data_IF_344769149918
#
_entry.id   IF_344769149918
#
_cell.length_a   1.000
_cell.length_b   1.000
_cell.length_c   1.000
_cell.angle_alpha   90.00
_cell.angle_beta   90.00
_cell.angle_gamma   90.00
#
_symmetry.space_group_name_H-M   'P 1'
#
loop_
_entity.id
_entity.type
_entity.pdbx_description
1 polymer ?
#
# COMPACT_ATOMS: atom_id res chain seq x y z
N UNK A 1 -43.19 12.42 60.80
CA UNK A 1 -42.25 11.17 60.42
C UNK A 1 -43.68 10.58 59.42
N UNK A 2 -43.05 9.96 58.12
CA UNK A 2 -42.01 10.19 56.88
C UNK A 2 -42.43 10.38 55.83
N UNK A 3 -42.13 11.36 55.11
CA UNK A 3 -42.15 11.47 53.61
C UNK A 3 -40.89 10.58 53.07
N UNK A 4 -41.59 9.31 52.16
CA UNK A 4 -41.20 8.47 51.25
C UNK A 4 -41.02 9.13 49.94
N UNK A 5 -40.22 9.87 49.02
CA UNK A 5 -40.01 10.13 48.23
C UNK A 5 -39.32 8.85 47.53
N UNK A 6 -39.58 7.54 46.64
CA UNK A 6 -39.34 6.75 46.06
C UNK A 6 -38.19 7.24 44.85
N UNK A 7 -36.62 7.53 44.88
CA UNK A 7 -35.97 7.81 44.17
C UNK A 7 -36.03 7.19 42.62
N UNK A 8 -36.48 7.50 41.76
CA UNK A 8 -36.26 7.08 40.12
C UNK A 8 -35.13 6.83 39.86
N UNK A 9 -34.11 5.92 40.02
CA UNK A 9 -33.07 6.07 38.90
C UNK A 9 -33.24 5.34 37.63
N UNK A 10 -33.23 6.52 36.67
CA UNK A 10 -33.08 6.61 35.56
C UNK A 10 -31.15 6.07 35.25
N UNK A 11 -31.01 4.57 35.91
CA UNK A 11 -30.09 4.28 34.64
C UNK A 11 -29.67 4.47 33.36
N UNK A 12 -29.22 5.67 32.52
CA UNK A 12 -29.17 5.82 31.56
C UNK A 12 -28.17 4.96 30.73
N UNK A 13 -28.01 4.25 30.30
CA UNK A 13 -27.28 3.12 29.45
C UNK A 13 -27.07 3.90 28.20
N UNK A 14 -25.78 4.74 28.47
CA UNK A 14 -25.25 5.18 27.58
C UNK A 14 -24.30 4.45 26.57
N UNK A 15 -25.23 3.51 25.81
CA UNK A 15 -24.19 3.06 24.69
C UNK A 15 -23.14 3.54 24.17
N UNK A 16 -21.89 3.03 24.89
CA UNK A 16 -20.93 3.67 23.91
C UNK A 16 -20.62 2.93 22.56
N UNK A 17 -21.53 3.60 21.86
CA UNK A 17 -21.11 2.99 20.23
C UNK A 17 -19.43 3.51 20.18
N UNK A 18 -18.64 2.24 20.37
CA UNK A 18 -17.14 2.23 19.71
C UNK A 18 -17.18 2.67 18.42
N UNK A 19 -17.21 4.11 18.02
CA UNK A 19 -16.25 4.91 16.64
C UNK A 19 -15.20 3.73 16.33
N UNK A 20 -15.20 2.78 15.59
CA UNK A 20 -14.22 2.03 15.43
C UNK A 20 -13.32 3.48 14.34
N UNK A 21 -12.90 4.52 14.70
CA UNK A 21 -12.06 5.45 14.21
C UNK A 21 -11.02 4.71 13.38
N UNK A 22 -11.02 4.35 11.89
CA UNK A 22 -9.96 3.73 11.50
C UNK A 22 -8.88 5.26 11.43
N UNK A 23 -7.76 4.83 12.02
CA UNK A 23 -6.61 5.86 12.01
C UNK A 23 -5.70 6.12 10.71
N UNK A 24 -6.28 6.73 10.01
CA UNK A 24 -5.45 7.13 8.58
C UNK A 24 -4.06 6.71 8.41
N UNK A 25 -3.15 6.09 8.14
CA UNK A 25 -1.92 5.67 7.72
C UNK A 25 -1.04 6.05 6.70
N UNK A 26 0.18 6.46 6.84
CA UNK A 26 1.15 6.60 6.26
C UNK A 26 2.15 6.36 5.35
N UNK A 27 2.48 6.92 4.03
CA UNK A 27 3.06 6.43 3.66
C UNK A 27 4.11 7.51 2.81
N UNK A 28 5.46 7.20 3.11
CA UNK A 28 6.71 7.64 2.11
C UNK A 28 6.75 7.01 0.56
N UNK A 29 6.88 8.41 -0.62
CA UNK A 29 6.58 8.22 -1.29
C UNK A 29 8.31 8.33 -1.95
N UNK A 30 8.23 7.17 -2.65
CA UNK A 30 10.00 7.29 -3.55
C UNK A 30 9.69 6.97 -5.03
N UNK A 31 10.39 7.73 -6.15
CA UNK A 31 9.96 7.38 -7.48
C UNK A 31 11.40 6.36 -8.31
N UNK A 32 10.54 5.37 -8.94
CA UNK A 32 11.52 4.07 -9.60
C UNK A 32 12.08 4.69 -10.99
N UNK A 33 12.80 4.07 -11.39
CA UNK A 33 13.27 4.39 -12.63
C UNK A 33 13.53 2.96 -13.20
N UNK A 34 12.34 2.42 -13.72
CA UNK A 34 12.61 1.18 -14.04
C UNK A 34 13.29 0.88 -15.41
N UNK A 35 13.91 1.44 -16.23
CA UNK A 35 15.22 1.51 -17.17
C UNK A 35 16.41 1.40 -16.21
N UNK A 36 16.64 2.17 -15.37
CA UNK A 36 17.68 2.29 -14.54
C UNK A 36 17.86 0.84 -13.41
N UNK A 37 16.40 0.70 -13.11
CA UNK A 37 16.18 -0.07 -11.99
C UNK A 37 16.88 0.49 -10.63
N UNK A 38 17.21 1.96 -10.27
CA UNK A 38 17.33 3.01 -9.56
C UNK A 38 15.73 3.38 -8.91
N UNK A 39 16.17 3.84 -7.76
CA UNK A 39 14.90 4.72 -7.09
C UNK A 39 15.71 5.99 -6.20
N UNK A 40 14.60 7.18 -6.05
CA UNK A 40 14.92 8.01 -4.95
C UNK A 40 14.06 8.67 -4.72
N UNK A 41 13.49 8.95 -2.95
CA UNK A 41 12.97 9.55 -1.95
C UNK A 41 12.64 10.75 -2.93
N UNK A 42 11.02 10.80 -2.96
CA UNK A 42 10.38 12.09 -3.51
C UNK A 42 10.08 13.13 -2.14
N UNK A 43 10.83 14.47 -2.14
CA UNK A 43 11.02 15.15 -1.45
C UNK A 43 10.19 16.69 -1.14
N UNK A 44 9.93 17.46 -0.55
CA UNK A 44 9.43 18.69 -0.65
C UNK A 44 10.25 19.75 -1.05
N UNK A 45 10.14 21.12 -0.89
CA UNK A 45 11.34 21.82 -1.24
C UNK A 45 11.97 22.34 -0.13
N UNK A 46 11.52 21.57 0.78
CA UNK A 46 12.65 22.03 2.64
C UNK A 46 13.76 20.98 2.33
N UNK A 47 13.52 19.90 1.40
CA UNK A 47 13.94 18.76 1.50
C UNK A 47 13.49 17.50 2.37
N UNK A 48 12.39 17.23 2.89
CA UNK A 48 11.84 16.62 3.71
C UNK A 48 11.25 15.41 2.65
N UNK A 49 11.09 14.49 3.28
CA UNK A 49 10.25 13.14 2.47
C UNK A 49 8.97 13.81 2.13
N UNK A 50 8.20 13.62 1.72
CA UNK A 50 6.64 13.45 1.20
C UNK A 50 6.11 12.42 1.94
N UNK A 51 4.97 12.44 2.52
CA UNK A 51 3.93 11.29 3.09
C UNK A 51 2.55 11.87 2.99
N UNK A 52 1.84 10.94 2.50
CA UNK A 52 0.82 10.32 2.14
C UNK A 52 0.01 9.89 3.51
N UNK A 53 -1.09 10.08 3.18
CA UNK A 53 -2.68 9.56 4.37
C UNK A 53 -2.95 8.52 3.23
N UNK A 54 -3.53 7.42 3.67
CA UNK A 54 -4.34 6.10 3.23
C UNK A 54 -4.07 4.90 4.02
N UNK A 55 -4.39 4.10 3.38
CA UNK A 55 -4.14 2.48 4.14
C UNK A 55 -3.86 1.73 3.91
N UNK A 56 -3.00 1.06 4.25
CA UNK A 56 -1.89 0.07 4.09
C UNK A 56 -3.11 -1.32 3.92
N UNK A 57 -3.15 -2.06 2.77
CA UNK A 57 -3.65 -3.92 2.44
C UNK A 57 -3.27 -4.49 1.97
N UNK A 58 -3.45 -6.12 2.22
CA UNK A 58 -2.62 -6.74 1.59
C UNK A 58 -3.74 -7.73 0.82
N UNK A 59 -3.01 -7.82 -0.45
CA UNK A 59 -3.98 -8.62 -1.49
C UNK A 59 -3.33 -9.99 -1.38
N UNK A 60 -4.15 -11.38 -0.92
CA UNK A 60 -3.52 -12.92 -1.61
C UNK A 60 -4.59 -13.54 -1.93
N UNK A 61 -3.85 -14.51 -3.03
CA UNK A 61 -4.30 -15.02 -4.04
C UNK A 61 -3.87 -16.46 -3.93
N UNK A 62 -4.59 -17.20 -3.36
CA UNK A 62 -3.78 -18.90 -3.32
C UNK A 62 -2.62 -18.90 -2.17
N UNK A 63 -1.37 -19.13 -2.67
CA UNK A 63 -0.53 -19.27 -1.55
C UNK A 63 0.27 -17.66 -1.90
N UNK A 64 0.38 -16.85 -2.56
CA UNK A 64 0.89 -15.33 -3.10
C UNK A 64 0.07 -14.12 -1.88
N UNK A 65 0.63 -13.21 -2.06
CA UNK A 65 0.35 -11.74 -1.28
C UNK A 65 1.49 -11.14 -1.64
N UNK A 66 0.83 -9.71 -1.53
CA UNK A 66 1.43 -8.35 -1.66
C UNK A 66 0.59 -7.66 -0.85
N UNK A 67 1.74 -6.38 -0.60
CA UNK A 67 1.19 -5.30 -0.14
C UNK A 67 0.72 -4.18 -0.58
N UNK A 68 -0.06 -3.41 -0.36
CA UNK A 68 -0.38 -2.35 -1.28
C UNK A 68 -0.87 -0.90 -0.39
N UNK A 69 -1.01 0.39 -1.20
CA UNK A 69 -0.91 1.40 -0.41
C UNK A 69 -2.40 2.40 -1.49
N UNK A 70 -3.18 2.46 -0.50
CA UNK A 70 -4.94 3.02 -0.86
C UNK A 70 -4.84 4.22 -0.19
N UNK A 71 -5.01 5.54 -1.05
CA UNK A 71 -5.07 6.75 -1.08
C UNK A 71 -6.78 6.93 -0.64
N UNK A 72 -6.58 7.87 0.90
CA UNK A 72 -8.08 8.43 0.48
C UNK A 72 -7.95 9.53 -0.61
N UNK A 73 -9.54 9.40 -0.69
CA UNK A 73 -9.91 9.90 -1.39
C UNK A 73 -9.41 10.69 -2.93
N UNK A 74 -8.32 9.77 -3.56
CA UNK A 74 -7.43 9.71 -4.51
C UNK A 74 -7.90 8.91 -5.89
N UNK A 75 -8.11 9.84 -6.88
CA UNK A 75 -8.06 9.10 -8.62
C UNK A 75 -7.01 8.63 -9.07
N UNK A 76 -6.94 8.60 -10.48
CA UNK A 76 -6.13 8.67 -11.55
C UNK A 76 -5.29 9.93 -11.21
N UNK A 77 -6.17 11.20 -11.23
CA UNK A 77 -5.09 12.68 -11.29
C UNK A 77 -4.25 13.00 -10.32
N UNK A 78 -4.13 12.47 -9.16
CA UNK A 78 -3.16 12.46 -8.47
C UNK A 78 -1.82 11.94 -8.59
N UNK A 79 -2.22 10.39 -9.04
CA UNK A 79 -1.04 9.71 -9.45
C UNK A 79 -0.21 10.08 -10.58
N UNK A 80 -0.58 10.72 -11.57
CA UNK A 80 -0.49 11.49 -12.75
C UNK A 80 0.45 12.81 -11.88
N UNK A 81 -0.32 13.20 -11.11
CA UNK A 81 0.57 14.08 -10.47
C UNK A 81 1.87 13.86 -9.82
N UNK A 82 1.60 12.83 -8.94
CA UNK A 82 2.94 12.26 -8.19
C UNK A 82 4.00 11.90 -9.58
N UNK A 83 3.64 11.49 -10.52
CA UNK A 83 4.29 10.75 -11.25
C UNK A 83 5.19 12.31 -12.04
N UNK A 84 4.41 13.38 -12.27
CA UNK A 84 5.07 14.59 -13.05
C UNK A 84 6.16 14.99 -11.57
N UNK A 85 5.78 15.09 -10.31
CA UNK A 85 6.32 15.27 -9.43
C UNK A 85 7.80 14.69 -9.73
N UNK A 86 7.81 13.40 -9.53
CA UNK A 86 8.87 12.19 -9.66
C UNK A 86 9.68 12.78 -11.18
N UNK A 87 9.26 13.15 -12.23
CA UNK A 87 9.89 13.41 -13.48
C UNK A 87 10.39 15.04 -13.05
N UNK A 88 9.70 15.86 -12.62
CA UNK A 88 10.50 17.13 -12.07
C UNK A 88 11.41 17.39 -11.56
N UNK A 89 11.67 16.06 -10.74
CA UNK A 89 12.37 15.99 -9.62
C UNK A 89 14.05 15.41 -9.73
N UNK A 90 13.58 14.25 -10.33
CA UNK A 90 14.60 13.16 -11.28
C UNK A 90 14.53 12.88 -12.35
N UNK A 91 14.24 13.97 -13.30
CA UNK A 91 13.97 13.68 -14.65
C UNK A 91 13.27 12.37 -15.12
N UNK A 92 13.08 12.22 -16.95
CA UNK A 92 11.94 11.59 -17.36
C UNK A 92 12.69 10.01 -16.80
N UNK A 93 13.42 9.67 -16.50
CA UNK A 93 13.49 8.00 -16.33
C UNK A 93 13.01 7.84 -14.78
N UNK A 94 12.59 8.60 -13.62
CA UNK A 94 11.83 8.18 -13.10
C UNK A 94 10.52 8.79 -13.07
N UNK A 95 9.81 8.29 -13.45
CA UNK A 95 8.53 8.50 -13.41
C UNK A 95 7.26 7.20 -13.05
N UNK A 96 7.81 6.40 -11.78
CA UNK A 96 7.21 5.72 -11.33
C UNK A 96 7.06 5.39 -9.98
N UNK A 97 5.99 6.30 -9.41
CA UNK A 97 5.59 6.62 -7.81
C UNK A 97 5.43 5.10 -7.06
N UNK A 98 5.82 4.89 -6.37
CA UNK A 98 5.88 3.94 -5.45
C UNK A 98 5.96 4.45 -3.69
N UNK A 99 4.65 3.90 -3.12
CA UNK A 99 4.59 3.76 -1.56
C UNK A 99 5.80 2.99 -0.58
N UNK A 100 5.94 3.57 0.53
CA UNK A 100 6.82 2.91 1.43
C UNK A 100 6.68 2.90 2.99
N UNK A 101 6.54 1.74 3.60
CA UNK A 101 6.09 2.00 4.74
C UNK A 101 6.66 2.64 5.65
N UNK A 102 8.47 2.72 5.17
CA UNK A 102 9.78 3.31 6.39
C UNK A 102 10.40 3.90 5.25
N UNK A 103 11.05 5.06 5.92
CA UNK A 103 12.15 5.72 5.19
C UNK A 103 13.51 4.95 5.11
N UNK A 104 13.39 3.94 5.69
CA UNK A 104 15.05 2.80 5.91
C UNK A 104 15.07 2.47 4.35
N UNK A 105 16.54 1.92 4.35
CA UNK A 105 16.97 1.20 2.59
C UNK A 105 16.06 0.03 2.71
N UNK A 106 15.31 -0.74 3.51
CA UNK A 106 14.92 -2.16 3.46
C UNK A 106 13.42 -1.84 3.49
N UNK A 107 12.97 -1.55 2.66
CA UNK A 107 11.65 -0.98 2.11
C UNK A 107 10.94 -2.42 1.04
N UNK A 108 9.78 -2.62 1.31
CA UNK A 108 9.14 -3.75 0.52
C UNK A 108 8.84 -2.65 -1.28
N UNK A 109 8.75 -3.64 -2.23
CA UNK A 109 8.33 -3.16 -3.70
C UNK A 109 6.96 -3.25 -3.23
N UNK A 110 6.28 -2.04 -2.50
CA UNK A 110 4.53 -2.42 -2.63
C UNK A 110 4.30 -0.90 -3.71
N UNK A 111 2.80 -1.27 -4.06
CA UNK A 111 2.41 -0.49 -4.95
C UNK A 111 1.49 0.50 -4.24
N UNK A 112 1.09 1.31 -5.28
CA UNK A 112 -0.52 2.43 -5.08
C UNK A 112 -1.44 1.78 -5.92
N UNK A 113 -2.58 1.73 -5.31
CA UNK A 113 -3.65 1.41 -5.67
C UNK A 113 -4.83 2.33 -5.36
N UNK A 114 -6.02 2.12 -6.40
CA UNK A 114 -6.97 2.90 -6.89
C UNK A 114 -8.15 2.35 -6.23
N UNK A 115 -8.32 1.08 -6.12
CA UNK A 115 -9.41 -0.15 -5.96
C UNK A 115 -8.71 -1.32 -5.09
N UNK A 116 -9.01 -2.35 -4.79
CA UNK A 116 -8.60 -3.39 -4.01
C UNK A 116 -8.65 -4.49 -5.36
N UNK A 117 -8.90 -3.79 -6.70
CA UNK A 117 -8.19 -4.93 -8.16
C UNK A 117 -7.83 -3.98 -9.23
N UNK A 118 -7.28 -2.83 -8.66
CA UNK A 118 -6.81 -1.88 -9.54
C UNK A 118 -5.39 -1.28 -9.06
N UNK A 119 -4.28 -1.54 -9.47
CA UNK A 119 -2.86 -1.29 -8.69
C UNK A 119 -2.05 -0.61 -9.93
N UNK A 120 -1.32 0.18 -9.49
CA UNK A 120 -0.26 0.74 -10.48
C UNK A 120 0.17 -0.40 -11.11
N UNK A 121 0.66 0.30 -12.43
CA UNK A 121 1.78 -0.97 -13.12
C UNK A 121 3.35 -0.56 -12.49
N UNK A 122 3.71 -1.30 -11.56
CA UNK A 122 4.86 -0.73 -10.83
C UNK A 122 6.35 -2.27 -10.49
N UNK A 123 7.36 -1.63 -10.07
CA UNK A 123 7.79 -3.00 -9.39
C UNK A 123 7.18 -3.53 -8.26
N UNK A 124 7.01 -4.49 -8.54
CA UNK A 124 6.39 -5.13 -7.26
C UNK A 124 6.71 -6.74 -6.38
N UNK A 125 6.74 -6.59 -5.32
CA UNK A 125 7.52 -7.74 -4.54
C UNK A 125 5.96 -8.72 -4.00
N UNK A 126 6.39 -9.89 -4.59
CA UNK A 126 5.13 -10.94 -4.26
C UNK A 126 5.72 -11.84 -3.03
N UNK A 127 4.98 -12.30 -2.11
CA UNK A 127 5.65 -13.37 -1.51
C UNK A 127 4.62 -14.56 -1.13
N UNK A 128 5.75 -15.76 -1.40
CA UNK A 128 4.82 -16.71 -1.16
C UNK A 128 5.12 -17.68 -0.17
N UNK A 129 3.88 -18.19 0.44
CA UNK A 129 3.71 -19.00 1.86
C UNK A 129 3.34 -20.29 1.58
N UNK A 130 4.76 -21.12 1.65
CA UNK A 130 4.61 -22.91 2.01
C UNK A 130 3.51 -23.15 2.89
N UNK A 131 2.64 -24.11 2.86
CA UNK A 131 1.67 -24.65 3.86
C UNK A 131 2.20 -25.76 5.12
N UNK A 132 3.50 -26.11 4.53
CA UNK A 132 3.74 -27.30 5.52
C UNK A 132 4.61 -26.95 6.52
N UNK A 133 4.30 -27.80 7.32
CA UNK A 133 4.23 -27.35 8.86
C UNK A 133 5.67 -27.20 9.77
N UNK A 134 6.94 -27.91 9.06
CA UNK A 134 8.16 -27.62 9.11
C UNK A 134 8.76 -26.76 8.81
N UNK A 135 8.56 -25.77 9.83
CA UNK A 135 8.48 -23.88 9.83
C UNK A 135 10.33 -23.29 9.70
N UNK A 136 10.75 -23.97 8.12
CA UNK A 136 11.92 -22.82 8.09
C UNK A 136 12.06 -21.77 8.08
N UNK A 137 11.82 -20.64 8.92
CA UNK A 137 12.49 -19.18 8.35
C UNK A 137 12.64 -18.29 7.20
N UNK A 138 13.71 -19.81 6.39
CA UNK A 138 14.22 -18.76 5.09
C UNK A 138 13.11 -19.24 3.89
N UNK A 139 12.29 -19.49 3.85
CA UNK A 139 11.38 -20.26 2.87
C UNK A 139 10.50 -19.50 2.41
N UNK A 140 10.56 -18.17 2.72
CA UNK A 140 9.57 -17.11 1.77
C UNK A 140 10.27 -16.46 0.76
N UNK A 141 9.80 -17.29 -0.13
CA UNK A 141 10.02 -16.88 -1.60
C UNK A 141 9.62 -15.49 -2.03
N UNK A 142 10.31 -14.78 -3.17
CA UNK A 142 9.99 -13.65 -3.18
C UNK A 142 10.08 -13.08 -4.85
N UNK A 143 9.16 -13.43 -5.47
CA UNK A 143 8.76 -12.61 -6.98
C UNK A 143 8.82 -11.29 -7.35
N UNK A 144 9.68 -10.95 -7.64
CA UNK A 144 9.43 -9.73 -8.17
C UNK A 144 8.99 -9.30 -9.30
N UNK A 145 7.73 -8.64 -9.98
CA UNK A 145 7.22 -8.14 -11.10
C UNK A 145 7.87 -6.45 -11.19
N UNK A 146 8.41 -6.77 -12.11
CA UNK A 146 9.24 -5.86 -13.03
C UNK A 146 8.11 -4.32 -13.39
N UNK A 147 8.25 -3.52 -13.54
CA UNK A 147 7.34 -2.45 -14.24
C UNK A 147 7.69 -2.56 -15.87
N UNK A 148 6.27 -2.89 -16.71
CA UNK A 148 6.36 -3.67 -18.08
C UNK A 148 5.67 -2.42 -19.03
N UNK A 149 6.64 -1.56 -19.57
CA UNK A 149 6.02 -0.64 -20.76
C UNK A 149 4.69 -0.92 -21.22
N UNK A 150 4.70 -2.20 -22.13
CA UNK A 150 4.07 -2.98 -23.25
C UNK A 150 2.74 -3.09 -22.87
N UNK A 151 2.58 -2.66 -21.05
CA UNK A 151 1.04 -3.40 -20.49
C UNK A 151 0.29 -1.53 -20.09
N UNK A 152 -0.90 -2.43 -19.52
CA UNK A 152 -1.93 -1.01 -18.86
C UNK A 152 -0.89 -0.69 -17.69
N UNK A 153 -1.13 0.89 -17.56
CA UNK A 153 -0.77 1.69 -16.34
C UNK A 153 -1.12 1.16 -15.73
N UNK A 154 -2.33 0.39 -15.57
CA UNK A 154 -2.55 -0.21 -14.02
C UNK A 154 -2.98 -1.68 -14.49
N UNK A 155 -2.51 -2.56 -13.34
CA UNK A 155 -2.83 -4.09 -13.17
C UNK A 155 -4.17 -4.42 -12.32
N UNK A 156 -4.69 -5.35 -13.03
CA UNK A 156 -6.00 -5.98 -12.19
C UNK A 156 -5.35 -7.14 -11.56
N UNK A 157 -6.03 -8.01 -10.80
CA UNK A 157 -5.68 -9.14 -9.85
C UNK A 157 -5.49 -10.36 -10.78
N UNK A 158 -6.43 -10.60 -12.27
CA UNK A 158 -6.01 -11.43 -12.97
C UNK A 158 -4.85 -11.19 -13.87
N UNK A 159 -4.36 -9.84 -13.77
CA UNK A 159 -2.96 -10.01 -14.79
C UNK A 159 -1.70 -10.07 -13.70
N UNK A 160 -2.14 -10.18 -12.48
CA UNK A 160 -0.97 -10.34 -11.47
C UNK A 160 -0.90 -11.91 -11.63
N UNK A 161 -2.05 -12.74 -11.46
CA UNK A 161 -1.93 -14.06 -11.34
C UNK A 161 -1.41 -14.49 -12.34
N UNK A 162 -1.60 -13.98 -13.74
CA UNK A 162 -0.81 -14.48 -15.18
C UNK A 162 0.57 -13.92 -14.72
N UNK A 163 0.73 -13.32 -14.81
CA UNK A 163 2.38 -13.23 -14.50
C UNK A 163 3.07 -13.89 -13.32
N UNK A 164 2.36 -14.36 -12.20
CA UNK A 164 2.86 -14.84 -11.10
C UNK A 164 3.19 -16.62 -11.20
N UNK A 165 1.67 -17.25 -11.77
CA UNK A 165 1.60 -18.46 -12.41
C UNK A 165 3.12 -18.87 -13.26
N UNK A 166 3.75 -18.10 -14.28
CA UNK A 166 4.80 -18.45 -14.82
C UNK A 166 6.00 -18.52 -14.34
N UNK A 167 6.12 -17.77 -12.94
CA UNK A 167 6.95 -17.83 -12.22
C UNK A 167 7.47 -18.56 -11.04
N UNK A 168 8.17 -19.58 -11.07
CA UNK A 168 8.86 -20.57 -10.17
C UNK A 168 9.65 -20.03 -8.89
N UNK A 169 8.96 -20.09 -7.67
CA UNK A 169 9.65 -20.17 -6.47
C UNK A 169 9.53 -21.77 -6.32
#
# INVERSE_FOLDING_TARGET
MKKNNKFFKYVSLFSLTSFSLHASERAYIFCYSPNEDTWQWLKNSSGDRIELEGHWKKKKFGRHSFSFFMLENVDEIYINYLQKLCMDNFGQSYYVPQPAKTSILNHSWDVFALSENKFLNAKMEIRYRFENSVFRPTDNCKIKIPYDSNRSHYLNESDIEKIVKNKIC
#
